data_IF_866083244382
#
_entry.id   IF_866083244382
#
_cell.length_a   1.000
_cell.length_b   1.000
_cell.length_c   1.000
_cell.angle_alpha   90.00
_cell.angle_beta   90.00
_cell.angle_gamma   90.00
#
_symmetry.space_group_name_H-M   'P 1'
#
loop_
_entity.id
_entity.type
_entity.pdbx_description
1 polymer ?
#
# COMPACT_ATOMS: atom_id res chain seq x y z
N UNK A 1 10.08 0.87 49.02
CA UNK A 1 9.15 0.40 48.34
C UNK A 1 8.26 1.30 47.45
N UNK A 2 8.45 2.57 47.77
CA UNK A 2 8.04 3.43 46.58
C UNK A 2 8.33 3.78 45.24
N UNK A 3 9.98 3.80 45.48
CA UNK A 3 10.84 3.55 44.43
C UNK A 3 10.60 2.82 43.33
N UNK A 4 10.02 1.38 43.48
CA UNK A 4 10.23 0.22 42.23
C UNK A 4 8.96 -0.16 41.58
N UNK A 5 7.57 0.86 42.26
CA UNK A 5 6.38 0.74 41.76
C UNK A 5 6.54 2.10 40.07
N UNK A 6 7.09 3.22 40.76
CA UNK A 6 7.48 4.29 39.96
C UNK A 6 8.28 3.88 38.48
N UNK A 7 9.40 2.55 38.87
CA UNK A 7 9.61 2.36 37.54
C UNK A 7 8.86 1.39 36.32
N UNK A 8 7.90 0.17 37.46
CA UNK A 8 7.20 -0.81 36.66
C UNK A 8 5.93 0.26 35.92
N UNK A 9 5.65 1.21 36.34
CA UNK A 9 4.56 2.29 35.92
C UNK A 9 4.83 2.51 34.52
N UNK A 10 6.22 2.97 34.42
CA UNK A 10 7.04 3.89 33.51
C UNK A 10 7.57 2.34 32.64
N UNK A 11 7.76 1.29 32.49
CA UNK A 11 8.22 0.58 31.68
C UNK A 11 6.93 0.00 30.85
N UNK A 12 5.59 0.16 31.73
CA UNK A 12 4.19 -0.13 31.52
C UNK A 12 3.80 0.80 30.02
N UNK A 13 4.20 2.22 30.60
CA UNK A 13 3.71 2.72 29.16
C UNK A 13 4.53 3.23 28.45
N UNK A 14 5.73 2.43 28.24
CA UNK A 14 6.31 2.94 27.31
C UNK A 14 6.01 1.37 26.15
N UNK A 15 5.69 0.47 26.92
CA UNK A 15 4.57 -0.83 25.62
C UNK A 15 3.85 -0.32 24.99
N UNK A 16 3.06 1.04 25.62
CA UNK A 16 2.06 1.01 24.94
C UNK A 16 2.26 2.10 23.77
N UNK A 17 3.29 2.58 23.21
CA UNK A 17 3.40 3.19 22.02
C UNK A 17 3.58 3.03 20.62
N UNK A 18 4.19 1.45 20.88
CA UNK A 18 3.82 0.96 19.86
C UNK A 18 2.72 0.36 19.16
N UNK A 19 2.04 2.39 18.39
CA UNK A 19 1.00 2.06 17.62
C UNK A 19 1.06 0.69 16.65
N UNK A 20 -0.03 0.23 16.66
CA UNK A 20 0.13 -1.21 15.35
C UNK A 20 -0.28 -0.29 14.76
N UNK A 21 0.75 -0.18 13.55
CA UNK A 21 0.30 0.31 12.34
C UNK A 21 -0.97 -0.14 11.17
N UNK A 22 -2.06 1.37 11.36
CA UNK A 22 -2.67 0.09 10.32
C UNK A 22 -2.78 0.06 8.83
N UNK A 23 -1.58 0.12 8.42
CA UNK A 23 -0.98 0.40 6.95
C UNK A 23 -0.48 -1.55 7.42
N UNK A 24 -0.81 -3.15 6.17
CA UNK A 24 -0.36 -3.91 6.41
C UNK A 24 1.05 -4.01 6.12
N UNK A 25 1.58 -5.06 6.43
CA UNK A 25 2.97 -5.64 6.30
C UNK A 25 3.36 -5.37 4.78
N UNK A 26 2.60 -6.31 3.62
CA UNK A 26 2.97 -6.34 2.11
C UNK A 26 2.80 -5.15 1.70
N UNK A 27 1.68 -3.93 2.18
CA UNK A 27 1.25 -3.05 1.83
C UNK A 27 2.77 -1.96 1.95
N UNK A 28 3.47 -1.99 3.01
CA UNK A 28 4.36 -1.20 3.64
C UNK A 28 5.82 -1.63 2.84
N UNK A 29 5.73 -2.67 2.41
CA UNK A 29 7.12 -3.40 1.64
C UNK A 29 7.10 -2.87 0.17
N UNK A 30 5.60 -3.07 0.05
CA UNK A 30 5.53 -2.27 -1.34
C UNK A 30 5.41 -0.84 -2.07
N UNK A 31 5.41 0.16 -0.29
CA UNK A 31 5.72 1.27 -0.85
C UNK A 31 7.44 1.46 -0.49
N UNK A 32 7.76 1.34 0.15
CA UNK A 32 9.28 0.81 -0.03
C UNK A 32 10.19 0.56 -1.05
N UNK A 33 9.65 -0.56 -1.84
CA UNK A 33 9.72 -0.92 -3.15
C UNK A 33 9.39 0.52 -4.05
N UNK A 34 8.33 0.95 -4.38
CA UNK A 34 8.12 2.13 -5.15
C UNK A 34 8.90 2.96 -4.55
N UNK A 35 9.60 3.81 -3.56
CA UNK A 35 10.20 4.48 -2.93
C UNK A 35 11.63 4.07 -3.37
N UNK A 36 11.84 3.25 -3.24
CA UNK A 36 13.20 2.55 -3.98
C UNK A 36 13.64 2.01 -5.51
N UNK A 37 12.52 2.36 -6.38
CA UNK A 37 12.37 2.65 -7.59
C UNK A 37 13.16 3.80 -8.33
N UNK A 38 13.48 4.50 -6.94
CA UNK A 38 14.25 5.73 -7.47
C UNK A 38 15.82 5.43 -7.88
N UNK A 39 16.31 4.47 -7.56
CA UNK A 39 17.66 4.03 -7.83
C UNK A 39 17.51 4.14 -8.98
N UNK A 40 18.63 4.39 -9.56
CA UNK A 40 19.42 5.13 -11.03
C UNK A 40 19.71 3.48 -11.48
N UNK A 41 18.57 2.67 -12.59
CA UNK A 41 19.15 1.91 -12.97
C UNK A 41 20.24 2.16 -14.61
N UNK A 42 21.13 1.28 -14.93
CA UNK A 42 22.01 0.83 -15.90
C UNK A 42 21.55 0.57 -16.85
N UNK A 43 21.12 1.89 -18.26
CA UNK A 43 20.69 1.05 -19.29
C UNK A 43 21.92 0.64 -20.23
N UNK A 44 21.96 -0.58 -20.38
CA UNK A 44 22.84 -0.87 -21.53
C UNK A 44 22.70 -0.51 -22.67
N UNK A 45 21.96 0.04 -23.54
CA UNK A 45 21.63 0.48 -24.74
C UNK A 45 22.00 1.83 -24.92
N UNK A 46 21.85 2.70 -23.70
CA UNK A 46 22.01 4.28 -23.81
C UNK A 46 23.25 4.51 -23.12
N UNK A 47 23.76 3.86 -22.65
CA UNK A 47 25.17 3.23 -21.67
C UNK A 47 24.95 4.76 -20.49
N UNK A 48 23.72 4.74 -20.06
CA UNK A 48 23.41 5.76 -18.95
C UNK A 48 22.72 5.05 -17.81
N UNK A 49 23.27 5.88 -16.63
CA UNK A 49 21.93 5.48 -15.50
C UNK A 49 20.76 6.35 -15.77
N UNK A 50 19.43 5.58 -15.78
CA UNK A 50 18.60 6.26 -15.97
C UNK A 50 17.62 6.09 -14.75
N UNK A 51 17.15 7.34 -14.27
CA UNK A 51 16.30 7.07 -12.95
C UNK A 51 14.76 6.80 -13.37
N UNK A 52 14.32 5.39 -12.98
CA UNK A 52 12.83 5.29 -13.50
C UNK A 52 12.36 6.47 -13.14
N UNK A 53 11.31 6.66 -14.16
CA UNK A 53 9.92 7.65 -13.75
C UNK A 53 9.24 7.28 -12.88
N UNK A 54 8.74 7.56 -11.83
CA UNK A 54 7.76 7.53 -11.07
C UNK A 54 6.79 6.90 -11.31
N UNK A 55 6.17 5.67 -11.59
CA UNK A 55 5.45 5.47 -12.44
C UNK A 55 4.07 5.27 -12.10
N UNK A 56 3.93 5.34 -10.90
CA UNK A 56 2.56 5.66 -10.07
C UNK A 56 2.06 6.69 -9.35
N UNK A 57 1.72 7.89 -9.77
CA UNK A 57 1.51 8.91 -9.07
C UNK A 57 0.53 8.53 -7.78
N UNK A 58 -0.66 7.32 -7.95
CA UNK A 58 -1.57 7.22 -7.41
C UNK A 58 -1.59 5.59 -7.27
N UNK A 59 -1.66 5.27 -5.94
CA UNK A 59 -1.95 4.10 -6.09
C UNK A 59 -3.76 3.72 -4.99
N UNK A 60 -4.15 2.25 -6.07
CA UNK A 60 -5.75 1.84 -5.26
C UNK A 60 -5.43 1.04 -3.90
N UNK A 61 -5.97 1.35 -3.09
CA UNK A 61 -6.32 0.95 -1.20
C UNK A 61 -7.78 0.62 -1.30
N UNK A 62 -7.87 -0.62 -0.47
CA UNK A 62 -8.99 -0.60 -0.14
C UNK A 62 -8.80 -0.61 1.47
N UNK A 63 -9.72 0.52 1.89
CA UNK A 63 -9.72 1.23 3.35
C UNK A 63 -10.73 0.63 4.41
N UNK A 64 -10.64 -0.04 5.74
CA UNK A 64 -11.95 -0.36 6.47
C UNK A 64 -11.91 1.18 7.27
N UNK A 65 -12.83 1.13 7.23
CA UNK A 65 -12.85 3.02 8.27
C UNK A 65 -14.35 2.92 8.86
N UNK A 66 -14.05 3.42 10.25
CA UNK A 66 -14.95 3.71 11.08
C UNK A 66 -15.67 4.99 11.59
N UNK A 67 -17.06 5.33 11.76
CA UNK A 67 -17.47 6.70 11.88
C UNK A 67 -18.58 7.59 10.76
N UNK A 68 -19.20 7.68 10.94
CA UNK A 68 -20.20 8.29 9.64
C UNK A 68 -19.55 9.05 8.90
N UNK A 69 -18.70 10.18 8.99
CA UNK A 69 -18.45 11.15 8.41
C UNK A 69 -16.67 10.63 7.55
N UNK A 70 -16.90 9.42 8.21
CA UNK A 70 -15.24 8.68 7.64
C UNK A 70 -14.98 9.22 6.15
N UNK A 71 -15.79 8.99 5.07
CA UNK A 71 -15.83 9.08 3.40
C UNK A 71 -15.24 10.59 3.47
N UNK A 72 -16.47 11.54 3.95
CA UNK A 72 -15.98 12.56 3.93
C UNK A 72 -14.72 13.61 4.02
N UNK A 73 -14.25 12.72 5.29
CA UNK A 73 -12.55 13.15 5.60
C UNK A 73 -11.41 12.49 5.37
N UNK A 74 -12.04 11.20 4.29
CA UNK A 74 -10.74 11.09 3.50
C UNK A 74 -10.86 11.83 2.24
N UNK A 75 -12.45 11.96 1.81
CA UNK A 75 -12.65 13.25 0.46
C UNK A 75 -11.75 14.41 0.96
N UNK A 76 -11.72 14.75 1.88
CA UNK A 76 -11.31 16.46 2.18
C UNK A 76 -9.56 15.97 1.87
N UNK A 77 -8.79 14.94 2.33
CA UNK A 77 -7.77 14.79 2.56
C UNK A 77 -7.34 14.45 0.94
N UNK A 78 -8.28 14.22 -0.20
CA UNK A 78 -7.47 14.21 -2.05
C UNK A 78 -7.55 12.72 -1.90
N UNK A 79 -8.66 12.08 -1.37
CA UNK A 79 -8.62 10.30 -1.10
C UNK A 79 -10.00 10.52 -2.38
N UNK A 80 -9.33 9.93 -3.42
CA UNK A 80 -10.44 9.68 -4.40
C UNK A 80 -11.36 8.33 -4.05
N UNK A 81 -12.62 8.44 -3.79
CA UNK A 81 -13.14 7.36 -3.35
C UNK A 81 -13.98 6.64 -4.55
N UNK A 82 -13.65 5.33 -4.64
CA UNK A 82 -14.63 4.57 -6.29
C UNK A 82 -15.12 3.94 -5.67
N UNK A 83 -15.72 3.06 -5.10
CA UNK A 83 -16.83 2.38 -4.23
C UNK A 83 -16.60 2.09 -2.88
N UNK A 84 -17.93 2.10 -2.20
CA UNK A 84 -17.78 1.79 -0.65
C UNK A 84 -18.89 0.36 -0.61
N UNK A 85 -18.58 -0.27 0.39
CA UNK A 85 -19.95 -1.37 0.58
C UNK A 85 -19.00 -1.45 2.13
N UNK A 86 -20.72 -1.47 2.77
CA UNK A 86 -20.48 -1.13 4.13
C UNK A 86 -19.61 -0.56 4.97
N UNK A 87 -18.31 -0.86 5.78
CA UNK A 87 -17.30 0.00 6.48
C UNK A 87 -16.13 -0.40 5.14
N UNK A 88 -16.32 -0.91 4.00
CA UNK A 88 -14.60 -0.91 3.32
C UNK A 88 -15.47 0.13 2.15
N UNK A 89 -14.05 0.85 2.16
CA UNK A 89 -13.85 1.23 0.48
C UNK A 89 -12.94 0.96 -0.83
N UNK A 90 -13.09 1.01 -1.68
CA UNK A 90 -12.33 0.78 -2.32
C UNK A 90 -12.12 2.83 -2.84
N UNK A 91 -10.37 3.18 -3.19
CA UNK A 91 -9.89 4.52 -3.00
C UNK A 91 -8.92 4.68 -3.80
N UNK A 92 -8.71 5.58 -4.41
CA UNK A 92 -7.52 6.22 -4.99
C UNK A 92 -6.53 6.91 -4.44
N UNK A 93 -5.26 7.09 -3.96
CA UNK A 93 -4.48 7.69 -2.85
C UNK A 93 -3.80 7.82 -3.76
N UNK A 94 -3.03 9.18 -3.54
CA UNK A 94 -1.61 9.80 -3.88
C UNK A 94 -0.53 8.76 -3.08
N UNK A 95 0.26 8.23 -3.95
CA UNK A 95 1.49 7.62 -3.17
C UNK A 95 2.20 8.37 -2.08
N UNK A 96 2.24 9.67 -2.45
CA UNK A 96 2.89 10.10 -1.32
C UNK A 96 2.30 10.33 0.07
N UNK A 97 1.00 10.10 -0.14
CA UNK A 97 0.27 10.71 0.78
C UNK A 97 -0.66 9.11 1.76
N UNK A 98 -0.06 8.22 1.47
CA UNK A 98 -0.31 6.63 2.07
C UNK A 98 -0.43 6.30 3.58
N UNK A 99 0.74 6.72 3.97
CA UNK A 99 1.02 6.67 5.51
C UNK A 99 0.29 8.09 6.07
N UNK A 100 -0.07 9.08 5.98
CA UNK A 100 -0.89 10.07 6.49
C UNK A 100 -2.43 9.84 6.32
N UNK A 101 -2.75 8.94 5.46
CA UNK A 101 -4.17 8.64 5.58
C UNK A 101 -3.98 7.33 6.27
N UNK A 102 -3.55 6.64 6.23
CA UNK A 102 -3.53 5.04 6.88
C UNK A 102 -3.77 5.69 8.33
N UNK A 103 -2.95 6.48 8.92
CA UNK A 103 -2.61 7.36 10.48
C UNK A 103 -3.86 7.87 11.08
N UNK A 104 -5.06 8.13 9.61
CA UNK A 104 -6.52 8.85 10.04
C UNK A 104 -6.81 8.42 11.21
N UNK A 105 -7.76 9.26 11.94
CA UNK A 105 -8.40 8.35 12.68
C UNK A 105 -9.78 7.61 12.52
N UNK A 106 -10.41 7.99 11.27
CA UNK A 106 -11.05 7.40 10.52
C UNK A 106 -10.94 5.97 10.22
N UNK A 107 -9.29 5.81 9.58
CA UNK A 107 -8.78 4.68 9.17
C UNK A 107 -8.71 3.43 9.95
N UNK A 108 -9.24 2.21 10.12
CA UNK A 108 -8.90 1.61 10.69
C UNK A 108 -8.28 0.40 10.44
N UNK A 109 -8.15 -0.10 8.98
CA UNK A 109 -7.06 -0.83 8.09
C UNK A 109 -7.14 -0.06 7.03
N UNK A 110 -5.73 -0.39 6.22
CA UNK A 110 -5.42 -0.28 4.85
C UNK A 110 -4.72 -1.36 4.01
N UNK A 111 -5.15 -1.38 3.12
CA UNK A 111 -4.20 -2.74 2.16
C UNK A 111 -4.09 -1.47 0.79
N UNK A 112 -2.87 -1.76 0.37
CA UNK A 112 -2.82 -1.59 -0.90
C UNK A 112 -2.71 -2.32 -2.05
N UNK A 113 -3.89 -1.99 -3.00
CA UNK A 113 -3.96 -3.15 -4.08
C UNK A 113 -2.61 -3.40 -4.96
N UNK A 114 -2.61 -4.61 -5.46
CA UNK A 114 -1.08 -5.19 -5.74
C UNK A 114 -1.85 -5.42 -7.53
N UNK A 115 -0.72 -4.93 -8.38
CA UNK A 115 -1.41 -5.50 -9.89
C UNK A 115 -0.67 -7.26 -9.71
N UNK A 116 -1.94 -7.48 -10.59
CA UNK A 116 -2.39 -8.72 -10.42
C UNK A 116 -1.46 -9.05 -12.38
N UNK A 117 -0.85 -9.62 -11.92
CA UNK A 117 -0.10 -10.30 -13.01
C UNK A 117 -0.48 -11.84 -13.18
N UNK A 118 -1.23 -11.71 -14.81
CA UNK A 118 -1.78 -12.83 -14.97
C UNK A 118 -0.68 -13.92 -16.03
N UNK A 119 -0.30 -14.56 -15.21
CA UNK A 119 0.93 -15.96 -15.10
C UNK A 119 0.38 -16.46 -15.96
N UNK A 120 -0.66 -16.23 -17.42
CA UNK A 120 -1.67 -17.02 -18.07
C UNK A 120 -0.54 -17.24 -19.32
N UNK A 121 0.35 -16.09 -19.17
CA UNK A 121 1.33 -16.11 -20.48
C UNK A 121 2.07 -17.23 -20.68
N UNK A 122 2.69 -17.58 -19.36
CA UNK A 122 4.10 -19.01 -19.08
C UNK A 122 3.12 -20.32 -19.23
N UNK A 123 1.82 -20.26 -18.64
CA UNK A 123 0.70 -21.62 -18.84
C UNK A 123 0.40 -21.59 -20.08
N UNK A 124 0.51 -20.67 -21.07
CA UNK A 124 -0.16 -20.87 -22.42
C UNK A 124 1.22 -21.17 -23.28
N UNK A 125 2.66 -20.78 -23.04
CA UNK A 125 3.78 -21.51 -23.35
C UNK A 125 3.92 -22.70 -23.15
N UNK A 126 3.89 -22.93 -21.92
CA UNK A 126 4.31 -24.32 -21.60
C UNK A 126 3.28 -25.34 -21.96
N UNK A 127 2.23 -25.40 -22.34
CA UNK A 127 0.67 -25.65 -22.81
C UNK A 127 0.80 -25.99 -24.05
N UNK A 128 1.16 -25.17 -24.91
CA UNK A 128 1.19 -25.06 -26.29
C UNK A 128 -0.31 -24.96 -26.73
N UNK A 129 -0.93 -24.18 -25.78
CA UNK A 129 -1.87 -23.60 -26.50
C UNK A 129 -1.77 -22.73 -27.58
N UNK A 130 -1.12 -21.99 -27.70
CA UNK A 130 -0.93 -20.61 -27.89
C UNK A 130 -0.63 -21.27 -30.24
N UNK A 131 -0.48 -22.56 -29.92
CA UNK A 131 -0.09 -23.54 -31.46
C UNK A 131 -1.69 -23.81 -31.89
N UNK A 132 -2.69 -24.04 -31.03
CA UNK A 132 -3.96 -24.53 -31.20
C UNK A 132 -4.80 -23.33 -31.90
N UNK A 133 -4.33 -22.05 -31.48
CA UNK A 133 -5.07 -21.05 -31.44
C UNK A 133 -4.98 -20.60 -32.66
N UNK A 134 -3.95 -20.31 -33.35
CA UNK A 134 -3.26 -20.16 -34.20
C UNK A 134 -3.45 -21.38 -36.09
N UNK A 135 -4.29 -21.87 -35.82
CA UNK A 135 -4.84 -22.87 -36.93
C UNK A 135 -3.96 -24.07 -37.58
N UNK A 136 -2.70 -24.70 -36.25
CA UNK A 136 -1.95 -25.44 -37.09
C UNK A 136 -2.13 -26.54 -36.66
#
# INVERSE_FOLDING_TARGET
MRKFTFTILCLGLACSVFGQSKLDLQSRMMLLQMRNTSIPTYNSRTRSFERPKVIQPNVMAMIEFTGNNALSELEAQGVKVLRVRGNIAIVMVPTADVERISDMRCVHRMELSRPVYQKMDIVRQVTGIDKIHKGV
#
